data_IF_664292719437
#
_entry.id   IF_664292719437
#
_cell.length_a   1.000
_cell.length_b   1.000
_cell.length_c   1.000
_cell.angle_alpha   90.00
_cell.angle_beta   90.00
_cell.angle_gamma   90.00
#
_symmetry.space_group_name_H-M   'P 1'
#
loop_
_entity.id
_entity.type
_entity.pdbx_description
1 polymer ?
#
# COMPACT_ATOMS: atom_id res chain seq x y z
N UNK A 1 -92.38 13.75 -25.84
CA UNK A 1 -91.30 13.49 -25.71
C UNK A 1 -90.64 13.47 -25.00
N UNK A 2 -90.25 12.44 -23.53
CA UNK A 2 -89.06 12.13 -22.70
C UNK A 2 -87.79 13.33 -22.28
N UNK A 3 -88.31 13.88 -21.00
CA UNK A 3 -87.39 13.85 -19.84
C UNK A 3 -85.76 13.63 -20.09
N UNK A 4 -85.14 14.56 -19.41
CA UNK A 4 -84.15 13.92 -18.51
C UNK A 4 -83.74 15.10 -17.42
N UNK A 5 -83.66 15.07 -16.44
CA UNK A 5 -83.38 16.13 -15.11
C UNK A 5 -81.95 15.72 -14.60
N UNK A 6 -80.65 16.10 -14.48
CA UNK A 6 -79.35 15.91 -13.62
C UNK A 6 -78.97 16.67 -12.93
N UNK A 7 -79.31 16.49 -11.48
CA UNK A 7 -78.65 17.29 -10.91
C UNK A 7 -76.78 16.66 -11.07
N UNK A 8 -75.88 17.84 -10.99
CA UNK A 8 -74.48 17.40 -10.50
C UNK A 8 -74.32 17.81 -9.17
N UNK A 9 -74.25 17.35 -8.15
CA UNK A 9 -74.00 17.30 -6.99
C UNK A 9 -72.30 18.05 -6.83
N UNK A 10 -72.21 19.14 -6.29
CA UNK A 10 -70.84 19.64 -6.07
C UNK A 10 -69.98 19.07 -4.83
N UNK A 11 -69.29 17.78 -5.62
CA UNK A 11 -68.40 17.11 -4.75
C UNK A 11 -67.27 17.95 -4.17
N UNK A 12 -67.25 17.99 -2.66
CA UNK A 12 -66.42 18.79 -2.30
C UNK A 12 -64.62 17.48 -2.15
N UNK A 13 -64.08 18.19 -2.91
CA UNK A 13 -62.27 17.60 -2.92
C UNK A 13 -62.15 17.91 -1.48
N UNK A 14 -62.29 17.31 -0.39
CA UNK A 14 -61.50 17.82 0.74
C UNK A 14 -61.09 16.44 1.21
N UNK A 15 -59.56 15.97 0.60
CA UNK A 15 -59.11 15.01 1.55
C UNK A 15 -57.31 15.60 1.54
N UNK A 16 -57.54 16.54 2.29
CA UNK A 16 -56.18 16.61 3.34
C UNK A 16 -55.47 15.43 3.80
N UNK A 17 -55.14 14.70 3.07
CA UNK A 17 -54.64 13.38 3.70
C UNK A 17 -53.92 13.61 5.32
N UNK A 18 -54.41 12.97 5.81
CA UNK A 18 -53.89 12.67 7.47
C UNK A 18 -52.46 12.32 6.99
N UNK A 19 -51.46 12.80 7.87
CA UNK A 19 -49.88 12.33 7.69
C UNK A 19 -50.05 10.82 8.89
N UNK A 20 -50.25 9.45 7.95
CA UNK A 20 -50.40 8.21 8.39
C UNK A 20 -49.18 7.84 9.27
N UNK A 21 -49.59 8.54 10.70
CA UNK A 21 -48.20 7.56 11.50
C UNK A 21 -47.48 6.03 11.30
N UNK A 22 -46.09 5.88 10.80
CA UNK A 22 -46.24 4.55 10.79
C UNK A 22 -45.94 3.77 11.72
N UNK A 23 -46.23 2.25 11.51
CA UNK A 23 -46.11 1.71 12.70
C UNK A 23 -45.15 1.61 13.19
N UNK A 24 -45.05 1.87 15.10
CA UNK A 24 -43.69 1.35 15.63
C UNK A 24 -43.06 0.33 15.21
N UNK A 25 -43.43 -0.86 15.37
CA UNK A 25 -42.65 -1.97 14.86
C UNK A 25 -41.98 -1.93 13.51
N UNK A 26 -42.70 -1.31 12.36
CA UNK A 26 -41.76 -1.17 11.17
C UNK A 26 -41.59 -0.01 10.97
N UNK A 27 -40.76 0.42 11.96
CA UNK A 27 -40.12 2.10 12.37
C UNK A 27 -38.62 1.28 12.30
N UNK A 28 -38.99 0.21 14.10
CA UNK A 28 -38.02 -0.68 14.48
C UNK A 28 -37.12 -1.05 13.47
N UNK A 29 -37.74 -2.00 12.52
CA UNK A 29 -37.36 -3.41 12.02
C UNK A 29 -36.55 -2.37 10.40
N UNK A 30 -37.44 -1.49 9.68
CA UNK A 30 -36.49 -1.04 9.19
C UNK A 30 -35.39 -0.41 9.47
N UNK A 31 -35.96 0.58 10.30
CA UNK A 31 -34.27 1.15 11.25
C UNK A 31 -33.10 -0.14 11.36
N UNK A 32 -33.43 -0.77 11.84
CA UNK A 32 -32.21 -2.13 12.31
C UNK A 32 -31.98 -2.74 10.76
N UNK A 33 -32.33 -2.72 9.77
CA UNK A 33 -32.27 -3.39 8.50
C UNK A 33 -31.41 -2.13 7.87
N UNK A 34 -31.47 -0.60 8.08
CA UNK A 34 -31.25 0.80 7.17
C UNK A 34 -29.59 0.51 8.15
N UNK A 35 -29.35 0.12 8.88
CA UNK A 35 -27.94 0.40 9.91
C UNK A 35 -27.02 -1.48 9.21
N UNK A 36 -27.63 -2.32 8.69
CA UNK A 36 -27.19 -3.32 8.42
C UNK A 36 -25.72 -3.59 7.53
N UNK A 37 -25.11 -4.44 7.93
CA UNK A 37 -23.58 -4.25 6.74
C UNK A 37 -24.07 -5.26 5.34
N UNK A 38 -25.18 -5.73 5.85
CA UNK A 38 -25.79 -6.10 3.90
C UNK A 38 -26.64 -5.03 3.67
N UNK A 39 -26.13 -5.03 2.26
CA UNK A 39 -26.52 -3.80 1.28
C UNK A 39 -28.05 -4.05 0.93
N UNK A 40 -28.47 -5.49 1.13
CA UNK A 40 -29.50 -5.76 0.65
C UNK A 40 -30.89 -5.54 1.50
N UNK A 41 -30.27 -5.67 2.77
CA UNK A 41 -31.43 -5.78 3.64
C UNK A 41 -31.87 -3.65 3.99
N UNK A 42 -30.52 -3.02 3.43
CA UNK A 42 -30.66 -1.69 3.53
C UNK A 42 -31.25 -1.43 2.43
N UNK A 43 -31.49 -2.27 0.98
CA UNK A 43 -32.17 -1.58 0.10
C UNK A 43 -33.51 -1.83 0.51
N UNK A 44 -33.72 -3.02 0.85
CA UNK A 44 -35.07 -3.62 1.02
C UNK A 44 -35.67 -2.59 2.16
N UNK A 45 -34.80 -2.08 3.19
CA UNK A 45 -35.95 -1.12 4.04
C UNK A 45 -36.15 0.05 3.42
N UNK A 46 -35.43 0.71 2.40
CA UNK A 46 -35.84 1.64 2.06
C UNK A 46 -37.09 1.74 1.02
N UNK A 47 -37.10 0.65 0.20
CA UNK A 47 -38.05 -0.04 -1.05
C UNK A 47 -39.25 0.05 0.33
N UNK A 48 -39.41 -0.79 1.77
CA UNK A 48 -40.79 -0.51 2.55
C UNK A 48 -41.26 1.11 2.63
N UNK A 49 -40.15 1.75 3.24
CA UNK A 49 -40.57 3.11 3.47
C UNK A 49 -41.27 3.93 2.30
N UNK A 50 -40.56 3.68 0.98
CA UNK A 50 -41.40 4.16 0.02
C UNK A 50 -43.04 3.69 -0.35
N UNK A 51 -43.07 2.16 0.13
CA UNK A 51 -44.61 1.43 0.04
C UNK A 51 -45.49 1.80 0.99
N UNK A 52 -45.23 2.68 2.20
CA UNK A 52 -45.73 3.23 3.00
C UNK A 52 -47.12 4.43 2.31
N UNK A 53 -46.12 4.95 1.35
CA UNK A 53 -46.78 6.03 0.55
C UNK A 53 -46.69 7.28 0.60
N UNK A 54 -47.31 8.47 0.43
CA UNK A 54 -46.93 9.82 0.44
C UNK A 54 -47.22 10.45 1.92
N UNK A 55 -47.91 9.77 2.67
CA UNK A 55 -48.31 10.75 4.16
C UNK A 55 -46.97 10.06 5.04
N UNK A 56 -46.17 9.15 4.68
CA UNK A 56 -45.34 8.96 5.86
C UNK A 56 -43.65 9.45 5.66
N UNK A 57 -43.82 10.50 4.46
CA UNK A 57 -42.38 10.55 3.82
C UNK A 57 -41.57 11.27 5.10
N UNK A 58 -42.36 12.47 5.68
CA UNK A 58 -41.39 13.33 7.25
C UNK A 58 -40.89 12.36 7.94
N UNK A 59 -41.65 10.93 8.50
CA UNK A 59 -41.37 10.07 9.30
C UNK A 59 -39.78 9.19 8.13
N UNK A 60 -39.99 9.40 7.39
CA UNK A 60 -39.19 8.66 6.72
C UNK A 60 -37.42 9.71 6.13
N UNK A 61 -37.95 10.98 6.04
CA UNK A 61 -36.54 11.64 6.20
C UNK A 61 -35.94 12.08 7.65
N UNK A 62 -37.14 11.79 8.95
CA UNK A 62 -36.13 11.95 9.85
C UNK A 62 -35.41 10.41 10.56
N UNK A 63 -35.92 9.28 9.65
CA UNK A 63 -35.46 8.26 9.97
C UNK A 63 -34.30 8.13 9.01
N UNK A 64 -34.14 8.36 7.80
CA UNK A 64 -32.95 8.52 7.10
C UNK A 64 -31.91 9.48 7.77
N UNK A 65 -31.99 10.51 7.99
CA UNK A 65 -31.25 11.49 9.29
C UNK A 65 -30.81 10.93 10.38
N UNK A 66 -31.51 10.07 10.82
CA UNK A 66 -31.17 9.39 11.91
C UNK A 66 -30.28 8.52 12.04
N UNK A 67 -30.71 7.45 10.97
CA UNK A 67 -29.45 6.34 10.03
C UNK A 67 -27.92 7.19 9.86
N UNK A 68 -28.06 8.11 9.35
CA UNK A 68 -27.06 8.67 8.76
C UNK A 68 -25.69 9.18 9.92
N UNK A 69 -27.04 9.77 11.53
CA UNK A 69 -26.12 9.80 12.35
C UNK A 69 -25.62 8.72 12.86
N UNK A 70 -26.45 7.96 13.08
CA UNK A 70 -25.51 6.18 13.48
C UNK A 70 -24.83 6.14 12.68
N UNK A 71 -24.23 5.70 11.24
CA UNK A 71 -22.90 5.63 11.04
C UNK A 71 -21.97 6.69 11.04
N UNK A 72 -22.06 8.04 11.01
CA UNK A 72 -21.12 8.73 11.27
C UNK A 72 -20.92 8.86 12.87
N UNK A 73 -21.62 7.92 13.98
CA UNK A 73 -21.28 7.47 15.29
C UNK A 73 -20.62 6.49 15.15
N UNK A 74 -20.71 5.59 14.21
CA UNK A 74 -20.06 4.20 14.27
C UNK A 74 -18.77 4.11 13.91
N UNK A 75 -17.94 5.30 12.85
CA UNK A 75 -17.22 5.41 12.13
C UNK A 75 -16.30 5.86 13.43
N UNK A 76 -16.70 7.01 14.04
CA UNK A 76 -16.27 7.88 15.37
C UNK A 76 -15.34 6.25 16.36
N UNK A 77 -16.77 5.36 16.37
CA UNK A 77 -16.17 4.64 17.40
C UNK A 77 -14.94 3.38 17.03
N UNK A 78 -14.92 3.32 15.59
CA UNK A 78 -14.24 2.12 15.05
C UNK A 78 -13.35 3.05 14.86
N UNK A 79 -12.82 4.20 14.87
CA UNK A 79 -11.92 5.11 15.10
C UNK A 79 -11.24 5.05 16.15
N UNK A 80 -11.79 5.12 17.29
CA UNK A 80 -11.34 5.08 18.86
C UNK A 80 -11.06 4.12 19.42
N UNK A 81 -11.48 2.76 18.24
CA UNK A 81 -11.41 1.69 18.56
C UNK A 81 -12.51 1.14 20.13
N UNK A 82 -13.48 1.77 20.21
CA UNK A 82 -14.40 0.88 20.94
C UNK A 82 -15.33 0.12 20.87
N UNK A 83 -14.69 -0.96 21.46
CA UNK A 83 -15.32 -2.25 21.39
C UNK A 83 -14.63 -3.21 20.94
N UNK A 84 -13.71 -2.96 19.56
CA UNK A 84 -12.57 -3.46 19.03
C UNK A 84 -11.36 -2.99 18.57
N UNK A 85 -10.26 -2.91 19.26
CA UNK A 85 -8.92 -2.31 18.83
C UNK A 85 -8.97 -1.61 17.22
N UNK A 86 -8.63 -0.62 17.27
CA UNK A 86 -7.94 -0.44 15.76
C UNK A 86 -7.13 -0.90 15.11
N UNK A 87 -6.72 -1.78 13.80
CA UNK A 87 -5.70 -2.56 13.75
C UNK A 87 -4.88 -1.43 12.64
N UNK A 88 -5.66 -0.10 12.36
CA UNK A 88 -4.52 0.85 11.68
C UNK A 88 -3.97 1.69 12.45
N UNK A 89 -4.26 2.23 13.42
CA UNK A 89 -3.46 2.87 14.47
C UNK A 89 -1.73 2.28 15.20
N UNK A 90 -2.24 1.16 15.95
CA UNK A 90 -0.43 0.50 15.94
C UNK A 90 0.27 0.33 14.60
N UNK A 91 -0.09 0.05 13.99
CA UNK A 91 0.60 -0.25 12.80
C UNK A 91 1.06 1.56 12.40
N UNK A 92 0.37 2.37 12.12
CA UNK A 92 0.38 3.89 11.82
C UNK A 92 1.82 4.56 12.55
N UNK A 93 1.51 4.18 14.53
CA UNK A 93 2.55 4.41 15.11
C UNK A 93 3.67 4.06 14.97
N UNK A 94 3.90 2.67 14.61
CA UNK A 94 4.91 1.67 14.45
C UNK A 94 5.68 2.33 12.77
N UNK A 95 5.30 2.29 12.22
CA UNK A 95 5.40 2.92 10.58
C UNK A 95 6.05 4.27 10.43
N UNK A 96 5.37 5.11 11.03
CA UNK A 96 5.99 6.41 11.26
C UNK A 96 7.47 6.51 12.40
N UNK A 97 7.20 6.18 13.45
CA UNK A 97 8.49 5.50 14.09
C UNK A 97 9.62 4.93 13.12
N UNK A 98 9.13 3.99 12.27
CA UNK A 98 9.94 3.22 11.64
C UNK A 98 10.51 4.28 10.26
N UNK A 99 9.76 5.32 10.19
CA UNK A 99 10.14 6.06 8.78
C UNK A 99 11.25 7.05 9.37
N UNK A 100 10.84 8.01 10.35
CA UNK A 100 11.72 8.59 11.39
C UNK A 100 13.52 7.83 11.24
N UNK A 101 12.77 6.88 11.54
CA UNK A 101 14.50 6.13 11.70
C UNK A 101 15.27 5.36 10.33
N UNK A 102 14.48 5.51 9.44
CA UNK A 102 14.80 4.95 8.13
C UNK A 102 15.61 6.67 7.86
N UNK A 103 15.18 7.81 7.46
CA UNK A 103 15.71 8.83 6.99
C UNK A 103 16.97 9.03 8.21
N UNK A 104 17.03 8.88 9.09
CA UNK A 104 18.27 9.35 10.11
C UNK A 104 19.19 7.95 9.83
N UNK A 105 19.07 6.67 9.68
CA UNK A 105 20.26 6.04 9.36
C UNK A 105 20.28 6.22 7.59
N UNK A 106 19.37 5.73 6.99
CA UNK A 106 19.91 6.55 5.20
C UNK A 106 20.81 7.60 5.07
N UNK A 107 21.16 8.61 6.21
CA UNK A 107 21.78 9.46 6.55
C UNK A 107 23.50 9.34 6.66
N UNK A 108 23.42 8.56 7.33
CA UNK A 108 24.71 7.20 7.94
C UNK A 108 25.07 6.17 6.81
N UNK A 109 24.23 5.74 5.81
CA UNK A 109 24.54 4.73 5.28
C UNK A 109 25.29 5.93 4.10
N UNK A 110 25.26 7.28 3.60
CA UNK A 110 25.51 7.69 2.59
C UNK A 110 26.57 8.58 3.13
N UNK A 111 26.80 8.30 4.63
CA UNK A 111 27.80 9.26 4.88
C UNK A 111 29.41 8.22 5.02
N UNK A 112 30.04 9.50 3.78
CA UNK A 112 32.23 9.06 3.46
C UNK A 112 32.32 9.38 5.03
N UNK A 113 32.56 8.12 5.83
CA UNK A 113 33.43 7.99 6.58
C UNK A 113 34.67 7.37 6.75
N UNK A 114 35.73 8.01 5.37
CA UNK A 114 36.59 7.11 5.08
C UNK A 114 37.25 5.90 5.88
N UNK A 115 36.66 4.99 5.27
CA UNK A 115 36.38 3.66 6.11
C UNK A 115 36.87 3.40 7.41
N UNK A 116 36.48 4.38 8.44
CA UNK A 116 36.05 4.48 10.00
C UNK A 116 35.74 3.07 10.40
N UNK A 117 36.13 1.78 10.63
CA UNK A 117 35.69 0.90 11.43
C UNK A 117 35.15 1.20 12.47
N UNK A 118 34.73 1.75 13.10
CA UNK A 118 33.97 2.27 14.29
C UNK A 118 32.84 2.69 13.82
N UNK A 119 33.28 3.83 12.95
CA UNK A 119 31.66 4.31 12.18
C UNK A 119 30.89 3.23 11.49
N UNK A 120 31.60 2.35 10.74
CA UNK A 120 30.84 1.64 10.07
C UNK A 120 30.26 0.28 11.73
N UNK A 121 30.76 -0.08 12.43
CA UNK A 121 30.09 -1.34 13.72
C UNK A 121 29.09 -0.06 14.00
N UNK A 122 29.10 0.89 14.66
CA UNK A 122 28.07 1.83 14.88
C UNK A 122 27.25 1.51 13.61
N UNK A 123 27.64 2.07 12.34
CA UNK A 123 25.87 2.22 11.44
C UNK A 123 25.47 0.28 11.75
N UNK A 124 26.15 -0.46 11.95
CA UNK A 124 25.11 -1.72 11.80
C UNK A 124 24.05 -1.95 13.43
N UNK A 125 25.19 -1.09 14.30
CA UNK A 125 23.99 -1.08 15.72
C UNK A 125 22.59 -0.72 15.02
N UNK A 126 22.94 0.71 13.97
CA UNK A 126 22.01 1.12 14.00
C UNK A 126 20.53 0.73 13.14
N UNK A 127 21.14 -0.31 12.13
CA UNK A 127 20.31 -0.91 11.36
C UNK A 127 20.02 -2.25 12.49
N UNK A 128 20.30 -2.78 12.86
CA UNK A 128 19.90 -4.00 13.96
C UNK A 128 18.78 -3.12 14.57
N UNK A 129 18.66 -1.83 15.03
CA UNK A 129 17.45 -1.27 15.69
C UNK A 129 16.60 -1.20 14.34
N UNK A 130 16.81 -0.73 13.28
CA UNK A 130 15.92 -0.34 12.05
C UNK A 130 15.20 -1.93 11.85
N UNK A 131 15.98 -3.21 11.95
CA UNK A 131 15.62 -4.05 11.51
C UNK A 131 14.19 -4.56 12.51
N UNK A 132 14.34 -4.14 13.89
CA UNK A 132 13.42 -4.64 14.95
C UNK A 132 12.36 -3.63 14.70
N UNK A 133 12.34 -2.61 14.14
CA UNK A 133 10.86 -1.86 13.95
C UNK A 133 10.12 -2.01 12.83
N UNK A 134 11.24 -2.82 12.12
CA UNK A 134 10.79 -3.12 10.28
C UNK A 134 9.69 -4.65 11.11
N UNK A 135 10.61 -4.91 11.38
CA UNK A 135 9.84 -6.33 12.18
C UNK A 135 8.13 -6.48 12.91
N UNK A 136 8.60 -5.34 13.83
CA UNK A 136 7.41 -4.35 14.49
C UNK A 136 5.86 -4.05 13.33
N UNK A 137 6.50 -4.02 12.41
CA UNK A 137 5.68 -2.58 11.24
C UNK A 137 5.11 -4.07 10.75
N UNK A 138 5.65 -4.96 9.92
CA UNK A 138 5.71 -6.51 8.99
C UNK A 138 4.40 -7.42 10.17
N UNK A 139 4.87 -7.54 10.99
CA UNK A 139 3.69 -8.12 12.36
C UNK A 139 2.79 -7.41 12.59
N UNK A 140 2.30 -6.10 12.08
CA UNK A 140 1.49 -5.28 12.18
C UNK A 140 0.77 -5.49 10.94
N UNK A 141 1.43 -5.06 10.04
CA UNK A 141 1.09 -5.29 8.71
C UNK A 141 0.25 -6.61 8.60
N UNK A 142 0.68 -7.31 8.86
CA UNK A 142 -0.07 -9.06 8.76
C UNK A 142 -1.17 -9.18 9.74
N UNK A 143 -1.82 -8.42 10.25
CA UNK A 143 -3.18 -8.99 11.28
C UNK A 143 -4.23 -8.51 9.93
N UNK A 144 -4.92 -9.80 10.41
CA UNK A 144 -6.21 -9.39 9.65
C UNK A 144 -6.97 -8.57 9.81
N UNK A 145 -7.44 -7.72 9.21
CA UNK A 145 -8.19 -6.71 9.45
C UNK A 145 -9.86 -6.45 8.44
N UNK A 146 -9.77 -8.04 8.32
CA UNK A 146 -11.20 -8.02 7.20
C UNK A 146 -12.64 -7.65 7.57
N UNK A 147 -12.94 -8.01 9.62
CA UNK A 147 -14.08 -7.31 10.24
C UNK A 147 -14.17 -5.83 10.76
N UNK A 148 -13.04 -5.31 10.91
CA UNK A 148 -12.80 -3.66 10.78
C UNK A 148 -12.69 -3.08 9.35
N UNK A 149 -12.17 -3.64 8.20
CA UNK A 149 -12.52 -3.24 6.59
C UNK A 149 -14.20 -3.22 6.46
N UNK A 150 -14.68 -4.39 6.81
CA UNK A 150 -16.54 -4.65 6.93
C UNK A 150 -17.19 -3.49 7.15
N UNK A 151 -16.79 -3.44 8.60
CA UNK A 151 -17.60 -2.58 9.37
C UNK A 151 -17.80 -0.90 8.83
N UNK A 152 -16.28 -0.43 8.43
CA UNK A 152 -16.30 0.60 7.84
C UNK A 152 -16.84 1.02 6.68
N UNK A 153 -16.57 -0.04 5.77
CA UNK A 153 -17.14 -0.15 4.65
C UNK A 153 -18.66 -0.21 4.10
N UNK A 154 -19.07 -0.66 5.44
CA UNK A 154 -20.47 -1.37 5.55
C UNK A 154 -21.27 0.40 6.09
N UNK A 155 -20.55 1.07 6.61
CA UNK A 155 -20.96 2.50 6.99
C UNK A 155 -20.49 3.36 6.12
N UNK A 156 -19.64 3.51 5.17
CA UNK A 156 -19.56 4.40 4.59
C UNK A 156 -20.66 4.23 3.24
N UNK A 157 -20.64 2.74 2.77
CA UNK A 157 -21.68 2.42 1.71
C UNK A 157 -23.23 2.93 1.98
N UNK A 158 -23.39 2.76 3.38
CA UNK A 158 -24.64 3.51 4.34
C UNK A 158 -24.83 4.91 4.03
N UNK A 159 -24.00 5.33 4.72
CA UNK A 159 -24.08 6.70 4.20
C UNK A 159 -24.08 7.41 2.80
N UNK A 160 -23.40 6.46 1.60
CA UNK A 160 -23.54 6.52 0.52
C UNK A 160 -25.25 6.83 -0.30
N UNK A 161 -25.67 5.49 0.56
CA UNK A 161 -26.85 5.52 0.19
C UNK A 161 -28.30 6.29 0.92
N UNK A 162 -28.25 6.47 2.07
CA UNK A 162 -28.78 7.33 2.68
C UNK A 162 -29.16 8.57 1.91
N UNK A 163 -27.64 9.71 1.81
CA UNK A 163 -27.43 10.40 0.69
C UNK A 163 -28.22 10.78 -0.19
N UNK A 164 -28.19 9.41 -1.52
CA UNK A 164 -29.13 9.15 -2.43
C UNK A 164 -30.70 9.22 -1.96
N UNK A 165 -30.89 8.77 -1.01
CA UNK A 165 -32.44 8.82 -0.35
C UNK A 165 -32.85 9.90 -0.40
N UNK A 166 -31.59 10.61 0.52
CA UNK A 166 -32.05 12.33 0.88
C UNK A 166 -32.14 13.09 -0.24
N UNK A 167 -31.52 13.24 -1.00
CA UNK A 167 -32.14 13.81 -2.12
C UNK A 167 -33.11 13.69 -3.02
N UNK A 168 -34.28 13.08 -2.28
CA UNK A 168 -35.46 13.06 -2.64
C UNK A 168 -36.44 14.19 -2.18
N UNK A 169 -35.74 14.42 -1.20
CA UNK A 169 -36.56 15.82 -0.56
C UNK A 169 -35.75 17.11 -0.41
N UNK A 170 -34.26 17.21 -1.31
CA UNK A 170 -33.45 18.23 -2.08
C UNK A 170 -33.29 17.98 -2.79
N UNK A 171 -34.32 19.22 -3.61
CA UNK A 171 -34.66 18.87 -5.58
C UNK A 171 -32.81 19.81 -5.88
N UNK A 172 -32.13 20.37 -5.22
CA UNK A 172 -31.01 21.41 -5.77
C UNK A 172 -29.55 20.67 -4.92
N UNK A 173 -30.00 19.85 -3.98
CA UNK A 173 -28.49 18.73 -3.63
C UNK A 173 -27.63 18.53 -4.81
N UNK A 174 -26.05 19.22 -3.97
CA UNK A 174 -25.08 18.95 -4.74
C UNK A 174 -24.70 17.81 -5.19
N UNK A 175 -25.01 16.79 -4.22
CA UNK A 175 -24.25 15.39 -4.11
C UNK A 175 -25.07 15.00 -5.72
N UNK A 176 -26.05 15.52 -6.06
CA UNK A 176 -26.94 14.59 -7.64
C UNK A 176 -25.67 14.99 -8.52
N UNK A 177 -24.89 15.51 -9.00
CA UNK A 177 -24.04 15.81 -9.56
C UNK A 177 -22.98 15.29 -9.68
N UNK A 178 -23.11 14.44 -8.51
CA UNK A 178 -21.19 13.56 -8.30
C UNK A 178 -22.12 11.70 -8.55
N UNK A 179 -20.77 11.54 -9.37
CA UNK A 179 -21.14 9.85 -9.38
C UNK A 179 -20.64 9.25 -7.62
N UNK A 180 -21.06 7.79 -7.42
CA UNK A 180 -20.97 7.38 -6.54
C UNK A 180 -19.40 7.23 -5.73
N UNK A 181 -18.60 7.20 -6.32
CA UNK A 181 -17.07 6.93 -6.34
C UNK A 181 -16.61 8.63 -6.08
N UNK A 182 -17.29 9.84 -6.03
CA UNK A 182 -17.10 11.45 -6.22
C UNK A 182 -17.84 11.69 -4.86
N UNK A 183 -19.19 10.82 -4.61
CA UNK A 183 -19.51 10.92 -3.26
C UNK A 183 -19.29 10.18 -2.18
N UNK A 184 -18.78 9.12 -2.32
CA UNK A 184 -18.17 8.00 -1.56
C UNK A 184 -16.85 9.52 -0.72
N UNK A 185 -15.89 9.71 -1.71
CA UNK A 185 -15.02 10.18 -1.71
C UNK A 185 -15.63 11.95 -0.82
N UNK A 186 -16.34 12.57 -0.90
CA UNK A 186 -16.73 14.29 -0.51
C UNK A 186 -17.52 13.32 1.29
N UNK A 187 -18.30 12.21 1.07
CA UNK A 187 -18.40 12.16 2.94
C UNK A 187 -16.82 11.43 3.48
N UNK A 188 -16.32 10.81 3.30
CA UNK A 188 -15.30 10.46 4.55
C UNK A 188 -14.30 11.45 3.84
N UNK A 189 -14.03 12.58 3.38
CA UNK A 189 -13.07 13.66 3.09
C UNK A 189 -13.82 14.41 4.01
N UNK A 190 -15.13 14.51 4.13
CA UNK A 190 -15.37 15.31 4.85
C UNK A 190 -16.20 14.95 6.59
N UNK A 191 -15.79 13.88 6.77
CA UNK A 191 -15.87 13.31 8.36
C UNK A 191 -14.14 13.20 8.60
N UNK A 192 -13.94 14.01 9.60
CA UNK A 192 -12.71 13.83 10.35
C UNK A 192 -12.12 12.42 10.98
N UNK A 193 -12.75 11.02 11.12
CA UNK A 193 -12.11 10.43 11.45
C UNK A 193 -12.26 9.34 10.29
N UNK A 194 -13.46 9.65 9.34
CA UNK A 194 -13.45 8.90 8.28
C UNK A 194 -12.05 9.03 6.81
N UNK A 195 -11.84 10.05 7.07
CA UNK A 195 -10.96 10.81 6.36
C UNK A 195 -9.24 10.20 6.51
N UNK A 196 -9.43 10.34 7.95
CA UNK A 196 -8.28 10.07 8.58
C UNK A 196 -8.20 8.07 8.87
N UNK A 197 -8.97 7.55 8.90
CA UNK A 197 -9.10 5.96 9.07
C UNK A 197 -8.78 5.58 7.43
N UNK A 198 -9.26 5.94 6.47
CA UNK A 198 -9.20 5.78 5.13
C UNK A 198 -7.10 6.57 5.11
N UNK A 199 -6.83 7.04 5.66
CA UNK A 199 -4.97 7.43 5.51
C UNK A 199 -4.57 6.57 5.78
N UNK A 200 -5.21 5.74 7.29
CA UNK A 200 -4.24 5.11 8.07
C UNK A 200 -4.49 3.39 7.21
N UNK A 201 -5.65 3.27 6.84
CA UNK A 201 -5.95 1.81 5.64
C UNK A 201 -5.19 2.16 4.26
N UNK A 202 -4.95 3.24 3.94
CA UNK A 202 -4.27 3.25 2.57
C UNK A 202 -1.98 2.76 3.03
N UNK A 203 -1.41 3.69 3.88
CA UNK A 203 -0.30 3.53 4.93
C UNK A 203 -0.33 1.80 5.19
N UNK A 204 -1.61 0.97 5.74
CA UNK A 204 -1.20 -0.29 5.76
C UNK A 204 -0.79 -1.37 4.28
N UNK A 205 -1.81 -0.90 3.78
CA UNK A 205 -1.70 -1.37 2.00
C UNK A 205 -0.87 -1.32 1.45
N UNK A 206 0.56 0.03 1.73
CA UNK A 206 1.25 0.53 1.19
C UNK A 206 2.28 -0.67 1.93
N UNK A 207 2.53 -0.72 3.10
CA UNK A 207 3.11 -1.66 3.85
C UNK A 207 3.22 -3.28 2.77
N UNK A 208 1.61 -3.78 2.84
CA UNK A 208 1.51 -5.07 2.71
C UNK A 208 1.89 -4.97 1.79
N UNK A 209 2.05 -4.38 0.76
CA UNK A 209 2.48 -4.70 -1.02
C UNK A 209 4.11 -4.07 -1.00
N UNK A 210 4.64 -3.53 0.07
CA UNK A 210 6.29 -3.84 0.16
C UNK A 210 6.86 -5.13 0.16
N UNK A 211 5.99 -5.70 1.68
CA UNK A 211 6.28 -7.20 1.60
C UNK A 211 6.26 -8.03 0.57
N UNK A 212 4.75 -8.08 -0.11
CA UNK A 212 4.68 -8.91 -1.06
C UNK A 212 6.35 -8.33 -3.01
N UNK A 213 6.14 -6.66 -2.33
CA UNK A 213 7.69 -7.16 -3.84
C UNK A 213 8.27 -7.83 -3.13
N UNK A 214 8.90 -7.97 -1.81
CA UNK A 214 9.95 -8.49 -1.12
C UNK A 214 10.09 -9.72 -1.37
N UNK A 215 8.83 -10.44 -1.02
CA UNK A 215 8.66 -11.96 -1.80
C UNK A 215 8.54 -12.32 -2.66
N UNK A 216 8.34 -11.48 -4.11
CA UNK A 216 8.52 -11.62 -5.43
C UNK A 216 9.95 -11.60 -5.31
N UNK A 217 10.63 -10.67 -4.93
CA UNK A 217 11.88 -10.26 -5.85
C UNK A 217 12.55 -11.82 -5.04
N UNK A 218 12.46 -12.07 -3.98
CA UNK A 218 13.24 -13.02 -3.08
C UNK A 218 12.61 -14.71 -3.71
N UNK A 219 11.39 -14.70 -4.36
CA UNK A 219 11.14 -15.84 -5.15
C UNK A 219 11.67 -15.94 -6.57
N UNK A 220 12.10 -15.11 -7.18
CA UNK A 220 12.35 -14.69 -8.52
C UNK A 220 13.94 -14.84 -8.52
N UNK A 221 14.86 -14.20 -7.17
CA UNK A 221 16.23 -14.99 -7.23
C UNK A 221 16.47 -16.02 -6.73
N UNK A 222 15.48 -16.40 -6.07
CA UNK A 222 15.73 -17.98 -5.92
C UNK A 222 15.26 -18.80 -7.34
N UNK A 223 14.62 -18.60 -8.02
CA UNK A 223 13.67 -19.72 -9.31
C UNK A 223 14.19 -19.13 -10.57
N UNK A 224 15.28 -18.00 -10.24
CA UNK A 224 15.81 -17.98 -11.74
C UNK A 224 16.64 -18.62 -12.79
N UNK A 225 16.51 -20.32 -12.30
CA UNK A 225 17.21 -20.68 -13.21
C UNK A 225 18.59 -21.40 -13.15
N UNK A 226 19.57 -21.82 -14.02
CA UNK A 226 20.32 -22.80 -13.84
C UNK A 226 21.60 -21.33 -13.74
N UNK A 227 21.36 -20.45 -14.13
CA UNK A 227 22.66 -19.50 -14.25
C UNK A 227 22.99 -18.56 -13.02
N UNK A 228 22.04 -18.83 -11.71
CA UNK A 228 21.89 -17.82 -10.90
C UNK A 228 22.68 -19.31 -10.00
N UNK A 229 24.38 -18.85 -9.36
CA UNK A 229 24.92 -20.14 -8.52
C UNK A 229 24.26 -19.48 -7.11
N UNK A 230 24.48 -20.30 -6.13
CA UNK A 230 24.65 -20.05 -4.31
C UNK A 230 25.03 -19.20 -4.01
N UNK A 231 26.43 -18.51 -4.55
CA UNK A 231 26.57 -16.95 -4.21
C UNK A 231 25.70 -15.71 -4.33
N UNK A 232 25.42 -15.79 -5.75
CA UNK A 232 24.59 -14.80 -6.46
C UNK A 232 22.72 -14.84 -5.49
N UNK A 233 22.35 -16.22 -5.37
CA UNK A 233 21.38 -15.99 -4.24
C UNK A 233 21.19 -15.71 -2.96
N UNK A 234 22.41 -16.25 -2.51
CA UNK A 234 22.49 -15.65 -0.76
C UNK A 234 22.77 -14.69 -0.71
N UNK A 235 23.77 -13.99 -1.88
CA UNK A 235 24.10 -12.26 -1.49
C UNK A 235 22.70 -11.30 -1.82
N UNK A 236 21.69 -11.98 -3.04
CA UNK A 236 20.82 -11.35 -3.34
C UNK A 236 19.58 -11.26 -2.28
N UNK A 237 19.54 -12.03 -1.32
CA UNK A 237 18.95 -12.23 -0.26
C UNK A 237 18.63 -11.59 0.52
N UNK A 238 20.22 -11.84 0.68
CA UNK A 238 20.96 -10.64 2.00
C UNK A 238 20.44 -9.09 1.73
N UNK A 239 20.71 -8.76 0.48
CA UNK A 239 21.11 -7.37 0.60
C UNK A 239 19.12 -6.64 0.29
N UNK A 240 18.73 -7.38 -0.60
CA UNK A 240 17.36 -7.13 -0.58
C UNK A 240 16.56 -7.29 0.93
N UNK A 241 16.50 -7.69 1.47
CA UNK A 241 16.50 -7.94 3.06
C UNK A 241 16.86 -6.37 3.54
N UNK A 242 18.04 -6.51 3.57
CA UNK A 242 18.84 -4.82 4.31
C UNK A 242 18.23 -3.75 3.48
N UNK A 243 17.78 -3.63 2.39
CA UNK A 243 17.23 -2.76 1.68
C UNK A 243 15.52 -2.32 1.73
N UNK A 244 15.16 -3.43 2.08
CA UNK A 244 13.13 -3.15 2.56
C UNK A 244 13.46 -2.81 3.84
N UNK A 245 14.49 -3.18 4.63
CA UNK A 245 14.28 -2.41 5.79
C UNK A 245 14.79 -0.74 6.04
N UNK A 246 15.80 -0.46 5.15
CA UNK A 246 15.86 0.54 4.43
C UNK A 246 14.87 1.46 3.91
N UNK A 247 13.59 0.81 3.38
CA UNK A 247 12.53 0.85 2.99
C UNK A 247 12.81 1.30 0.97
N UNK A 248 14.05 0.67 0.54
CA UNK A 248 14.34 0.70 -0.34
C UNK A 248 13.44 -0.47 -1.80
N UNK A 249 13.90 -0.45 -2.89
CA UNK A 249 12.94 -1.52 -3.71
C UNK A 249 13.74 -2.64 -3.84
N UNK A 250 13.28 -3.73 -3.54
CA UNK A 250 14.06 -4.89 -3.34
C UNK A 250 14.97 -5.20 -5.43
N UNK A 251 15.72 -5.32 -5.19
CA UNK A 251 16.53 -5.55 -6.79
C UNK A 251 16.28 -7.13 -6.82
N UNK A 252 16.01 -7.40 -8.54
CA UNK A 252 15.78 -8.69 -9.37
C UNK A 252 17.03 -8.81 -9.81
N UNK A 253 17.29 -10.04 -9.64
CA UNK A 253 18.64 -10.67 -10.74
C UNK A 253 18.45 -10.76 -11.82
N UNK A 254 19.16 -10.22 -12.51
CA UNK A 254 19.16 -9.47 -14.15
C UNK A 254 20.17 -10.42 -15.17
N UNK A 255 20.20 -11.17 -15.82
CA UNK A 255 21.10 -12.39 -16.39
C UNK A 255 21.89 -11.61 -17.66
N UNK A 256 21.65 -10.55 -18.02
CA UNK A 256 22.73 -9.85 -19.33
C UNK A 256 23.43 -8.96 -18.42
N UNK A 257 23.21 -8.51 -17.17
CA UNK A 257 23.61 -7.75 -16.35
C UNK A 257 24.73 -8.57 -15.34
N UNK A 258 24.05 -10.14 -15.08
CA UNK A 258 25.05 -11.09 -14.22
C UNK A 258 26.62 -11.63 -15.20
N UNK A 259 25.98 -11.39 -16.61
CA UNK A 259 26.87 -11.76 -17.52
C UNK A 259 28.04 -11.18 -17.93
N UNK A 260 27.88 -9.54 -17.57
CA UNK A 260 28.79 -8.23 -17.86
C UNK A 260 29.39 -8.51 -16.45
N UNK A 261 28.99 -8.61 -14.61
CA UNK A 261 29.54 -8.41 -13.68
C UNK A 261 30.69 -10.14 -13.94
N UNK A 262 30.02 -11.39 -14.21
CA UNK A 262 30.59 -12.16 -14.46
C UNK A 262 32.23 -12.45 -15.44
N UNK A 263 31.48 -11.46 -16.36
CA UNK A 263 32.98 -11.54 -17.36
C UNK A 263 34.41 -10.58 -16.45
N UNK A 264 33.88 -9.76 -16.32
CA UNK A 264 34.36 -9.11 -15.43
C UNK A 264 35.71 -9.36 -14.53
N UNK A 265 34.73 -9.95 -13.20
CA UNK A 265 35.22 -11.15 -12.48
C UNK A 265 36.17 -12.13 -12.97
N UNK A 266 36.25 -12.55 -13.98
CA UNK A 266 36.75 -13.37 -15.05
C UNK A 266 37.95 -12.91 -15.62
N UNK A 267 38.02 -11.73 -16.11
CA UNK A 267 38.99 -11.06 -16.80
C UNK A 267 39.76 -10.28 -16.00
N UNK A 268 39.39 -10.23 -14.63
CA UNK A 268 40.45 -9.70 -13.54
C UNK A 268 41.11 -11.13 -12.83
N UNK A 269 40.24 -11.89 -12.71
CA UNK A 269 40.73 -13.27 -12.00
C UNK A 269 41.76 -13.71 -13.61
N UNK A 270 41.63 -13.48 -14.68
CA UNK A 270 42.74 -14.36 -16.02
C UNK A 270 44.23 -13.16 -16.28
N UNK A 271 43.85 -11.82 -16.55
CA UNK A 271 44.50 -11.16 -16.89
C UNK A 271 45.23 -10.40 -15.26
N UNK A 272 44.81 -10.85 -14.28
CA UNK A 272 45.68 -10.78 -12.80
C UNK A 272 45.77 -8.71 -12.66
N UNK A 273 44.51 -8.56 -12.80
CA UNK A 273 44.29 -6.93 -12.44
C UNK A 273 43.06 -6.64 -11.51
N UNK A 274 42.75 -5.72 -11.09
CA UNK A 274 41.97 -5.65 -9.68
C UNK A 274 41.35 -3.82 -9.76
N UNK A 275 40.08 -3.44 -11.06
CA UNK A 275 39.73 -1.99 -11.21
C UNK A 275 38.76 -2.24 -11.95
N UNK A 276 38.16 -1.11 -11.65
CA UNK A 276 36.68 -0.92 -12.40
C UNK A 276 36.80 -0.89 -13.61
N UNK A 277 37.98 -0.80 -14.47
CA UNK A 277 38.41 -0.31 -15.97
C UNK A 277 39.07 -1.81 -16.08
N UNK A 278 38.58 -2.18 -17.04
CA UNK A 278 38.81 -3.79 -17.61
C UNK A 278 39.79 -2.83 -18.82
N UNK A 279 41.04 -3.87 -19.14
CA UNK A 279 42.32 -3.67 -20.31
C UNK A 279 41.76 -3.84 -21.34
N UNK A 280 40.65 -4.48 -21.34
CA UNK A 280 39.89 -5.92 -22.88
C UNK A 280 39.36 -4.59 -23.11
N UNK A 281 39.74 -4.80 -24.59
CA UNK A 281 39.01 -3.64 -25.80
C UNK A 281 37.38 -4.06 -25.50
N UNK A 282 36.48 -3.24 -26.12
CA UNK A 282 34.85 -2.61 -25.78
C UNK A 282 34.58 -2.86 -24.29
N UNK A 283 35.07 -3.57 -23.37
CA UNK A 283 34.81 -3.78 -21.90
C UNK A 283 35.31 -2.91 -20.83
N UNK A 284 35.70 -1.67 -21.33
CA UNK A 284 36.79 -0.91 -20.18
C UNK A 284 35.44 -0.29 -19.61
N UNK A 285 34.98 0.42 -19.56
CA UNK A 285 33.78 0.79 -18.09
C UNK A 285 32.94 -0.39 -17.49
N UNK A 286 32.20 -0.45 -16.55
CA UNK A 286 31.23 -0.76 -16.41
C UNK A 286 29.87 -0.84 -17.24
N UNK A 287 29.84 0.16 -17.78
CA UNK A 287 28.75 0.37 -18.65
C UNK A 287 28.86 -0.14 -20.17
N UNK A 288 29.88 0.12 -20.71
CA UNK A 288 30.48 -0.64 -21.91
C UNK A 288 30.52 -2.40 -21.71
N UNK A 289 30.41 -2.94 -20.89
CA UNK A 289 30.05 -4.16 -19.95
C UNK A 289 29.00 -4.88 -20.31
N UNK A 290 28.20 -4.29 -19.79
CA UNK A 290 26.48 -3.95 -19.73
C UNK A 290 25.71 -3.93 -20.97
N UNK A 291 26.60 -3.12 -21.49
CA UNK A 291 25.78 -2.84 -22.89
C UNK A 291 26.24 -4.31 -24.25
N UNK A 292 27.82 -4.32 -23.46
CA UNK A 292 28.41 -5.44 -24.83
C UNK A 292 27.69 -7.01 -24.42
N UNK A 293 26.99 -7.15 -22.83
CA UNK A 293 25.98 -8.12 -22.51
C UNK A 293 25.21 -8.00 -23.42
N UNK A 294 24.23 -7.21 -23.70
CA UNK A 294 22.84 -7.02 -24.24
C UNK A 294 21.89 -6.36 -23.12
N UNK A 295 22.62 -6.13 -22.11
CA UNK A 295 21.77 -5.36 -20.94
C UNK A 295 20.96 -3.78 -21.69
N UNK A 296 19.07 -4.37 -21.97
CA UNK A 296 18.76 -3.19 -22.22
C UNK A 296 18.37 -2.18 -21.40
N UNK A 297 18.49 -2.17 -20.16
CA UNK A 297 18.31 -1.10 -19.57
C UNK A 297 19.41 -0.09 -19.50
N UNK A 298 19.32 0.66 -18.40
CA UNK A 298 20.45 1.00 -17.54
C UNK A 298 21.30 1.24 -16.41
N UNK A 299 22.33 0.80 -16.41
CA UNK A 299 23.43 0.31 -15.53
C UNK A 299 23.92 1.63 -14.74
N UNK A 300 23.77 1.25 -13.50
CA UNK A 300 23.76 2.91 -12.29
C UNK A 300 24.98 2.49 -11.07
N UNK A 301 25.52 1.46 -10.79
CA UNK A 301 26.63 0.89 -9.91
C UNK A 301 27.14 -0.18 -10.53
N UNK A 302 29.03 0.21 -9.65
CA UNK A 302 29.75 -1.46 -9.41
C UNK A 302 30.05 -1.36 -8.61
N UNK A 303 30.21 -2.64 -8.06
CA UNK A 303 31.31 -2.40 -6.41
C UNK A 303 32.10 -4.07 -7.45
N UNK A 304 33.73 -3.95 -6.84
CA UNK A 304 34.50 -5.43 -6.87
C UNK A 304 34.77 -5.59 -6.00
N UNK A 305 34.98 -7.11 -5.08
CA UNK A 305 35.73 -7.53 -4.39
C UNK A 305 36.73 -8.33 -5.02
N UNK A 306 37.91 -8.63 -4.25
CA UNK A 306 38.76 -10.14 -4.24
C UNK A 306 38.88 -10.63 -2.61
N UNK A 307 38.94 -11.72 -2.69
CA UNK A 307 39.88 -12.63 -1.39
C UNK A 307 39.05 -13.16 -1.39
N UNK A 308 38.17 -14.01 -1.03
CA UNK A 308 37.13 -15.11 -0.49
C UNK A 308 36.50 -15.28 -1.71
N UNK A 309 35.72 -16.64 -1.21
CA UNK A 309 35.16 -16.92 -1.84
C UNK A 309 33.46 -17.35 -1.36
N UNK A 310 33.62 -16.77 -0.33
CA UNK A 310 32.22 -16.64 0.73
C UNK A 310 31.35 -15.01 0.22
N UNK A 311 29.99 -15.07 -0.30
CA UNK A 311 29.72 -13.90 -0.27
C UNK A 311 29.38 -12.61 0.80
N UNK A 312 29.39 -13.78 2.44
CA UNK A 312 29.38 -12.77 3.06
C UNK A 312 30.38 -11.77 3.25
N UNK A 313 31.76 -12.46 2.97
CA UNK A 313 32.93 -11.53 2.85
C UNK A 313 33.32 -9.99 2.03
N UNK A 314 32.28 -10.80 0.93
CA UNK A 314 31.85 -9.70 -0.31
C UNK A 314 31.34 -8.10 0.19
N UNK A 315 30.12 -8.86 0.82
CA UNK A 315 28.88 -8.34 1.38
C UNK A 315 29.60 -7.27 2.55
N UNK A 316 30.59 -7.87 3.63
CA UNK A 316 31.01 -7.14 4.30
C UNK A 316 32.26 -6.27 3.99
N UNK A 317 33.04 -6.64 3.08
CA UNK A 317 34.03 -5.17 2.54
C UNK A 317 33.27 -4.84 1.84
N UNK A 318 32.01 -4.50 1.09
CA UNK A 318 31.08 -3.88 0.38
C UNK A 318 30.43 -2.55 1.69
N UNK A 319 30.09 -3.02 2.27
CA UNK A 319 29.04 -2.35 3.64
C UNK A 319 30.24 -1.41 3.85
N UNK A 320 31.74 -2.07 4.59
CA UNK A 320 32.73 -1.58 5.16
C UNK A 320 33.45 -0.29 4.44
N UNK A 321 32.42 -0.43 3.25
CA UNK A 321 33.60 0.78 2.29
C UNK A 321 32.49 1.80 1.77
N UNK A 322 32.69 2.83 1.87
CA UNK A 322 31.85 4.06 1.57
C UNK A 322 30.44 4.01 0.50
N UNK A 323 32.09 3.85 -0.68
CA UNK A 323 31.68 4.51 -2.06
C UNK A 323 30.43 2.95 -2.50
N UNK A 324 31.15 1.85 -2.26
CA UNK A 324 30.47 0.56 -2.52
C UNK A 324 28.90 0.60 -1.64
N UNK A 325 29.16 0.76 -0.27
CA UNK A 325 27.85 0.78 0.23
C UNK A 325 27.07 2.04 -0.28
N UNK A 326 27.24 2.79 -0.29
CA UNK A 326 26.22 3.92 -1.06
C UNK A 326 25.53 3.24 -2.89
N UNK A 327 26.55 2.30 -3.30
CA UNK A 327 25.92 2.13 -4.47
C UNK A 327 25.07 0.82 -3.86
N UNK A 328 24.72 -0.13 -2.48
CA UNK A 328 24.11 -1.49 -2.26
C UNK A 328 22.95 -0.65 -1.89
N UNK A 329 22.99 0.73 -1.40
CA UNK A 329 21.68 1.25 -0.77
C UNK A 329 21.11 2.64 -1.66
N UNK A 330 21.97 2.62 -3.03
CA UNK A 330 21.11 3.53 -4.06
C UNK A 330 19.53 3.16 -3.94
N UNK A 331 19.07 4.36 -4.52
CA UNK A 331 17.91 4.67 -4.27
C UNK A 331 17.95 4.58 -6.43
N UNK A 332 16.21 4.07 -6.45
CA UNK A 332 16.46 4.36 -8.39
C UNK A 332 16.60 2.68 -8.78
N UNK A 333 17.75 2.04 -8.54
CA UNK A 333 17.72 0.51 -9.53
C UNK A 333 16.68 -0.53 -9.11
N UNK A 334 16.04 -1.30 -9.84
CA UNK A 334 15.39 -2.37 -9.89
C UNK A 334 15.68 -4.17 -9.96
N UNK A 335 16.72 -3.43 -10.64
CA UNK A 335 17.98 -4.78 -11.01
C UNK A 335 19.27 -5.43 -10.79
N UNK A 336 19.61 -5.90 -10.11
CA UNK A 336 21.36 -6.01 -9.97
C UNK A 336 21.45 -7.34 -10.93
N UNK A 337 23.03 -7.54 -10.96
CA UNK A 337 23.66 -8.55 -11.89
C UNK A 337 25.44 -8.83 -10.33
N UNK A 338 25.06 -10.05 -10.83
CA UNK A 338 26.35 -10.22 -9.64
C UNK A 338 26.83 -11.89 -10.69
N UNK A 339 28.39 -11.72 -10.25
CA UNK A 339 29.01 -12.28 -11.05
C UNK A 339 30.58 -12.72 -10.34
N UNK A 340 30.74 -13.94 -10.35
CA UNK A 340 31.59 -14.87 -9.34
C UNK A 340 32.97 -15.41 -10.14
N UNK A 341 34.15 -14.95 -9.78
CA UNK A 341 34.89 -16.11 -10.70
C UNK A 341 36.36 -16.17 -9.35
N UNK A 342 36.50 -17.35 -9.15
CA UNK A 342 36.97 -17.74 -7.94
C UNK A 342 36.77 -17.23 -6.32
N UNK A 343 37.79 -16.02 -6.54
CA UNK A 343 37.54 -15.01 -5.02
C UNK A 343 37.24 -13.71 -5.85
N UNK A 344 37.09 -13.57 -6.84
CA UNK A 344 36.55 -12.01 -7.94
C UNK A 344 35.09 -12.24 -7.73
N UNK A 345 34.57 -11.03 -7.31
CA UNK A 345 33.23 -10.68 -7.44
C UNK A 345 32.68 -9.20 -7.82
N UNK A 346 32.16 -9.01 -8.97
CA UNK A 346 31.54 -7.93 -9.36
C UNK A 346 29.93 -8.11 -9.03
N UNK A 347 29.56 -6.87 -7.72
CA UNK A 347 27.74 -6.45 -8.17
C UNK A 347 27.63 -4.91 -9.14
N UNK A 348 27.10 -5.13 -9.77
CA UNK A 348 26.59 -4.48 -10.84
C UNK A 348 25.01 -4.05 -10.41
N UNK A 349 24.46 -2.57 -10.56
CA UNK A 349 22.79 -2.13 -9.94
C UNK A 349 22.79 -1.41 -11.57
N UNK A 350 21.38 -1.22 -11.65
CA UNK A 350 20.62 -1.33 -12.94
C UNK A 350 19.00 -0.65 -12.39
N UNK A 351 18.59 -0.08 -13.79
CA UNK A 351 17.29 0.19 -13.90
C UNK A 351 16.70 -0.33 -14.93
N UNK A 352 15.82 -1.08 -14.70
CA UNK A 352 15.60 -1.71 -15.98
C UNK A 352 13.33 -1.77 -16.20
N UNK A 353 12.99 -1.12 -17.44
CA UNK A 353 11.62 -0.62 -17.69
C UNK A 353 10.79 -1.83 -17.33
#
# INVERSE_FOLDING_TARGET
MRLIFLLLCAGSFTAFGQANTPPPEFVERAGQWMISTDPSKRQAAYRSWLQLGPGTMEAYEKALRSTLKYHDQKIDKLARGEGASNPYEAHDAALSELETERERVMVLIRTDWNKDGKKVAMLREEMEGLTKLHGKVNKLASANTSSFDTALDASVQGMCEITRELERFDLEAESKQLDDEQLESKLVSGHIHGGHLVKLRTRLQVTRDAITRLEEATKANKDGGRWIDGGMREFSIVLNRERDICGLVPLRLEEKLSDAAKGHSADMARLGFFAHESPVPEKKSPWDRAKLAGFAGNASGENIFMGSTNFQSAYDGWFGSDGHRFIMFADGPNVLGLGISGVHWTLMTGRKN
#
